data_IF_523477413472
#
_entry.id   IF_523477413472
#
_cell.length_a   1.000
_cell.length_b   1.000
_cell.length_c   1.000
_cell.angle_alpha   90.00
_cell.angle_beta   90.00
_cell.angle_gamma   90.00
#
_symmetry.space_group_name_H-M   'P 1'
#
loop_
_entity.id
_entity.type
_entity.pdbx_description
1 polymer ?
#
# COMPACT_ATOMS: atom_id res chain seq x y z
N UNK A 1 -16.36 -8.77 -16.99
CA UNK A 1 -18.26 -9.15 -17.60
C UNK A 1 -18.12 -7.26 -18.08
N UNK A 2 -18.32 -6.06 -17.04
CA UNK A 2 -17.84 -4.57 -16.70
C UNK A 2 -17.14 -4.24 -18.10
N UNK A 3 -15.58 -4.78 -17.84
CA UNK A 3 -14.41 -4.48 -18.62
C UNK A 3 -14.77 -4.78 -20.37
N UNK A 4 -15.59 -6.08 -20.83
CA UNK A 4 -15.70 -6.40 -22.24
C UNK A 4 -16.59 -5.18 -22.72
N UNK A 5 -17.51 -4.82 -22.02
CA UNK A 5 -18.99 -3.77 -22.34
C UNK A 5 -18.49 -2.67 -22.37
N UNK A 6 -17.63 -2.09 -21.43
CA UNK A 6 -17.10 -0.67 -22.10
C UNK A 6 -15.80 -0.68 -22.90
N UNK A 7 -15.12 -2.04 -22.86
CA UNK A 7 -14.51 -2.07 -24.74
C UNK A 7 -15.20 -1.83 -25.85
N UNK A 8 -16.39 -2.32 -25.68
CA UNK A 8 -17.55 -2.37 -27.09
C UNK A 8 -17.62 -0.98 -27.01
N UNK A 9 -17.98 -0.27 -25.73
CA UNK A 9 -18.68 1.20 -26.04
C UNK A 9 -17.37 2.84 -26.63
N UNK A 10 -16.13 2.45 -25.91
CA UNK A 10 -15.47 2.95 -25.90
C UNK A 10 -13.64 2.37 -26.07
N UNK A 11 -13.46 2.48 -27.49
CA UNK A 11 -11.88 1.90 -27.91
C UNK A 11 -10.41 2.22 -26.70
N UNK A 12 -10.23 1.00 -26.43
CA UNK A 12 -9.18 1.02 -25.50
C UNK A 12 -8.17 2.53 -25.73
N UNK A 13 -7.90 2.66 -26.96
CA UNK A 13 -7.19 3.97 -27.39
C UNK A 13 -7.49 5.43 -26.89
N UNK A 14 -9.26 5.24 -27.11
CA UNK A 14 -9.75 6.22 -26.55
C UNK A 14 -9.93 6.35 -24.92
N UNK A 15 -9.61 5.68 -24.50
CA UNK A 15 -10.37 5.48 -23.04
C UNK A 15 -9.03 6.35 -22.18
N UNK A 16 -7.76 6.62 -22.39
CA UNK A 16 -6.91 7.48 -21.44
C UNK A 16 -6.54 9.14 -22.48
N UNK A 17 -7.87 9.09 -23.48
CA UNK A 17 -7.71 11.02 -23.93
C UNK A 17 -8.94 11.30 -23.48
N UNK A 18 -8.44 12.64 -23.29
CA UNK A 18 -10.01 12.98 -22.11
C UNK A 18 -10.72 12.99 -23.54
N UNK A 19 -12.06 12.53 -23.32
CA UNK A 19 -13.05 12.11 -24.04
C UNK A 19 -14.12 13.60 -23.79
N UNK A 20 -14.19 14.60 -22.61
CA UNK A 20 -15.00 15.37 -22.49
C UNK A 20 -14.13 16.76 -21.39
N UNK A 21 -14.10 17.93 -21.97
CA UNK A 21 -13.52 19.14 -21.65
C UNK A 21 -13.91 19.41 -20.31
N UNK A 22 -12.76 20.36 -19.73
CA UNK A 22 -13.20 21.17 -18.33
C UNK A 22 -14.48 22.12 -18.38
N UNK A 23 -14.58 22.82 -19.92
CA UNK A 23 -15.41 23.40 -19.69
C UNK A 23 -17.29 23.07 -20.32
N UNK A 24 -17.08 21.64 -20.58
CA UNK A 24 -18.19 21.20 -20.91
C UNK A 24 -18.96 20.28 -19.72
N UNK A 25 -17.40 19.78 -18.91
CA UNK A 25 -18.24 19.31 -17.60
C UNK A 25 -18.48 20.46 -16.23
N UNK A 26 -18.35 21.63 -16.44
CA UNK A 26 -18.70 22.63 -15.83
C UNK A 26 -20.06 23.33 -16.27
N UNK A 27 -19.90 23.52 -17.66
CA UNK A 27 -21.36 23.70 -18.17
C UNK A 27 -22.45 22.40 -17.76
N UNK A 28 -22.34 21.11 -17.66
CA UNK A 28 -23.10 20.08 -17.57
C UNK A 28 -23.01 20.46 -16.06
N UNK A 29 -22.71 20.41 -15.23
CA UNK A 29 -23.07 20.54 -13.48
C UNK A 29 -23.96 21.81 -13.44
N UNK A 30 -23.03 23.19 -14.18
CA UNK A 30 -24.38 23.94 -13.93
C UNK A 30 -25.92 23.89 -14.21
N UNK A 31 -26.05 22.89 -15.50
CA UNK A 31 -27.24 22.69 -15.74
C UNK A 31 -27.85 21.54 -15.17
N UNK A 32 -27.30 20.82 -14.53
CA UNK A 32 -28.40 19.99 -13.40
C UNK A 32 -28.19 20.41 -12.03
N UNK A 33 -28.09 21.40 -11.68
CA UNK A 33 -28.31 22.03 -10.35
C UNK A 33 -29.75 22.83 -10.84
N UNK A 34 -30.32 22.73 -11.89
CA UNK A 34 -31.55 23.42 -12.33
C UNK A 34 -32.99 22.73 -12.22
N UNK A 35 -33.78 23.18 -11.56
CA UNK A 35 -35.03 21.95 -10.79
C UNK A 35 -35.36 21.22 -11.88
N UNK A 36 -35.35 21.67 -13.10
CA UNK A 36 -36.09 21.26 -14.67
C UNK A 36 -35.17 20.08 -15.18
N UNK A 37 -33.87 20.23 -14.51
CA UNK A 37 -32.61 19.47 -15.36
C UNK A 37 -31.90 18.33 -14.66
N UNK A 38 -32.91 17.91 -13.40
CA UNK A 38 -32.09 16.93 -12.41
C UNK A 38 -31.79 15.42 -12.95
N UNK A 39 -32.80 15.48 -14.39
CA UNK A 39 -32.76 13.86 -15.32
C UNK A 39 -31.91 14.03 -16.27
N UNK A 40 -30.75 15.29 -16.61
CA UNK A 40 -30.66 15.68 -17.71
C UNK A 40 -29.39 14.33 -17.53
N UNK A 41 -29.01 13.61 -19.28
CA UNK A 41 -27.71 12.55 -18.97
C UNK A 41 -26.61 13.50 -19.61
N UNK A 42 -25.80 13.34 -19.37
CA UNK A 42 -24.53 14.29 -19.58
C UNK A 42 -23.66 13.66 -20.71
N UNK A 43 -24.60 12.77 -21.17
CA UNK A 43 -24.06 11.40 -22.59
C UNK A 43 -24.59 10.68 -22.50
N UNK A 44 -24.77 9.71 -24.20
CA UNK A 44 -25.86 8.72 -25.14
C UNK A 44 -25.49 7.89 -25.19
N UNK A 45 -25.77 6.87 -25.50
CA UNK A 45 -25.84 5.46 -26.04
C UNK A 45 -24.12 6.32 -27.56
N UNK A 46 -24.98 6.82 -27.88
CA UNK A 46 -24.42 6.77 -29.73
C UNK A 46 -22.91 8.15 -29.23
N UNK A 47 -22.84 8.82 -28.64
CA UNK A 47 -21.83 9.17 -28.11
C UNK A 47 -21.54 9.18 -26.36
N UNK A 48 -21.37 7.85 -26.04
CA UNK A 48 -20.81 7.36 -24.61
C UNK A 48 -19.65 8.22 -24.56
N UNK A 49 -19.31 9.02 -23.65
CA UNK A 49 -18.01 9.69 -22.82
C UNK A 49 -18.22 9.68 -21.64
N UNK A 50 -17.00 9.95 -20.84
CA UNK A 50 -16.79 10.31 -19.54
C UNK A 50 -15.70 11.06 -19.23
N UNK A 51 -15.42 11.28 -17.55
CA UNK A 51 -14.69 12.83 -17.80
C UNK A 51 -13.40 11.83 -16.75
N UNK A 52 -12.15 12.03 -17.65
CA UNK A 52 -11.20 11.62 -17.09
C UNK A 52 -10.19 12.25 -16.27
N UNK A 53 -10.53 13.93 -16.76
CA UNK A 53 -9.91 14.89 -15.81
C UNK A 53 -10.06 15.15 -14.44
N UNK A 54 -11.65 15.11 -13.96
CA UNK A 54 -11.97 15.35 -12.81
C UNK A 54 -12.36 13.95 -11.64
N UNK A 55 -12.95 13.59 -10.55
CA UNK A 55 -12.82 12.67 -9.88
C UNK A 55 -13.85 11.26 -10.50
N UNK A 56 -13.40 10.45 -9.88
CA UNK A 56 -14.34 9.38 -10.39
C UNK A 56 -15.90 8.96 -10.12
N UNK A 57 -16.06 10.05 -8.87
CA UNK A 57 -17.98 10.61 -8.53
C UNK A 57 -18.36 12.03 -8.88
N UNK A 58 -17.42 12.56 -10.39
CA UNK A 58 -17.58 13.67 -11.06
C UNK A 58 -19.05 13.68 -11.11
N UNK A 59 -20.03 14.40 -11.30
CA UNK A 59 -21.23 14.42 -11.86
C UNK A 59 -21.49 14.49 -13.19
N UNK A 60 -20.47 14.35 -14.00
CA UNK A 60 -20.36 13.48 -15.29
C UNK A 60 -20.32 11.95 -15.09
N UNK A 61 -19.10 11.63 -14.32
CA UNK A 61 -18.78 10.45 -14.20
C UNK A 61 -20.33 9.44 -13.52
N UNK A 62 -20.90 10.57 -12.85
CA UNK A 62 -22.33 9.77 -11.73
C UNK A 62 -23.50 9.33 -13.36
N UNK A 63 -23.62 10.44 -14.14
CA UNK A 63 -24.65 10.56 -15.34
C UNK A 63 -24.26 9.68 -16.31
N UNK A 64 -22.77 9.42 -16.57
CA UNK A 64 -22.11 8.09 -17.55
C UNK A 64 -22.09 7.07 -16.67
N UNK A 65 -22.13 6.90 -15.48
CA UNK A 65 -22.34 5.50 -14.88
C UNK A 65 -24.17 5.16 -15.03
N UNK A 66 -25.18 6.14 -15.07
CA UNK A 66 -26.74 5.96 -14.91
C UNK A 66 -26.92 5.27 -16.28
N UNK A 67 -25.85 5.96 -17.59
CA UNK A 67 -26.08 5.33 -19.03
C UNK A 67 -25.67 4.50 -19.15
N UNK A 68 -24.19 3.93 -19.21
CA UNK A 68 -23.68 2.56 -18.79
C UNK A 68 -24.70 1.70 -17.95
N UNK A 69 -25.28 1.74 -16.89
CA UNK A 69 -25.90 0.96 -16.03
C UNK A 69 -27.31 0.14 -16.95
N UNK A 70 -28.08 1.40 -17.57
CA UNK A 70 -29.53 1.34 -18.13
C UNK A 70 -29.35 0.44 -19.57
N UNK A 71 -28.16 0.56 -20.36
CA UNK A 71 -27.30 -0.09 -21.57
C UNK A 71 -27.04 -1.27 -20.79
N UNK A 72 -25.90 -1.56 -20.01
CA UNK A 72 -25.62 -3.04 -19.79
C UNK A 72 -27.04 -3.54 -19.36
N UNK A 73 -27.76 -3.29 -18.56
CA UNK A 73 -28.68 -4.24 -18.21
C UNK A 73 -29.81 -4.69 -19.62
N UNK A 74 -30.23 -3.84 -20.25
CA UNK A 74 -30.67 -3.75 -21.56
C UNK A 74 -29.98 -4.81 -22.20
N UNK A 75 -28.82 -4.46 -23.20
CA UNK A 75 -27.72 -4.91 -23.36
C UNK A 75 -27.83 -6.89 -22.98
N UNK A 76 -27.43 -7.13 -22.40
CA UNK A 76 -27.03 -8.17 -21.31
C UNK A 76 -28.71 -9.08 -20.88
N UNK A 77 -29.68 -8.23 -21.57
CA UNK A 77 -30.91 -8.90 -20.66
C UNK A 77 -30.76 -9.14 -18.95
N UNK A 78 -30.27 -8.66 -18.09
CA UNK A 78 -30.24 -8.59 -16.84
C UNK A 78 -31.54 -8.52 -16.38
N UNK A 79 -31.75 -8.55 -14.86
CA UNK A 79 -33.29 -8.43 -14.30
C UNK A 79 -32.82 -6.48 -14.22
N UNK A 80 -33.58 -5.96 -14.29
CA UNK A 80 -34.04 -4.22 -14.26
C UNK A 80 -34.64 -3.83 -12.65
N UNK A 81 -33.55 -4.60 -11.66
CA UNK A 81 -33.52 -4.30 -10.62
C UNK A 81 -32.97 -3.37 -9.61
N UNK A 82 -33.14 -2.83 -8.72
CA UNK A 82 -32.50 -1.44 -7.97
C UNK A 82 -31.16 -1.81 -7.79
N UNK A 83 -30.61 -3.51 -7.55
CA UNK A 83 -29.36 -3.51 -7.01
C UNK A 83 -28.73 -3.83 -7.83
N UNK A 84 -28.83 -4.61 -9.06
CA UNK A 84 -28.74 -4.69 -10.04
C UNK A 84 -27.72 -3.36 -11.07
N UNK A 85 -28.80 -2.49 -10.93
CA UNK A 85 -28.29 -1.22 -11.58
C UNK A 85 -27.01 -0.55 -10.63
N UNK A 86 -27.59 -0.86 -9.03
CA UNK A 86 -25.94 -0.12 -8.58
C UNK A 86 -25.17 -1.04 -8.62
N UNK A 87 -25.03 -2.37 -8.52
CA UNK A 87 -23.57 -3.19 -8.51
C UNK A 87 -23.22 -2.40 -9.99
N UNK A 88 -23.88 -2.60 -11.40
CA UNK A 88 -23.21 -2.22 -12.77
C UNK A 88 -22.43 -0.86 -12.12
N UNK A 89 -22.90 0.44 -11.97
CA UNK A 89 -23.15 1.61 -11.38
C UNK A 89 -21.83 1.52 -10.29
N UNK A 90 -21.30 0.63 -9.53
CA UNK A 90 -20.16 0.77 -8.63
C UNK A 90 -18.93 0.54 -9.37
N UNK A 91 -19.57 -1.35 -9.96
CA UNK A 91 -18.23 -1.50 -11.00
C UNK A 91 -17.83 -0.29 -12.22
N UNK A 92 -18.48 0.44 -12.65
CA UNK A 92 -18.32 1.19 -13.45
C UNK A 92 -17.65 2.68 -12.91
N UNK A 93 -18.00 2.61 -11.81
CA UNK A 93 -17.39 3.74 -10.96
C UNK A 93 -15.70 3.28 -10.44
N UNK A 94 -15.34 2.02 -10.44
CA UNK A 94 -14.31 1.46 -10.44
C UNK A 94 -13.41 1.51 -11.23
N UNK A 95 -14.05 1.15 -12.49
CA UNK A 95 -13.45 1.12 -13.62
C UNK A 95 -12.74 2.58 -13.95
N UNK A 96 -13.61 3.43 -13.78
CA UNK A 96 -13.45 4.77 -14.05
C UNK A 96 -12.13 5.49 -13.13
N UNK A 97 -12.31 5.13 -12.31
CA UNK A 97 -11.20 5.40 -10.93
C UNK A 97 -9.70 4.74 -11.45
N UNK A 98 -9.88 3.61 -11.89
CA UNK A 98 -8.64 3.09 -12.16
C UNK A 98 -8.05 3.49 -13.82
N UNK A 99 -9.38 4.33 -14.74
CA UNK A 99 -9.00 4.77 -16.16
C UNK A 99 -8.03 6.16 -15.40
N UNK A 100 -8.94 7.07 -14.27
CA UNK A 100 -8.22 8.34 -14.24
C UNK A 100 -6.98 8.23 -13.68
N UNK A 101 -6.20 7.06 -12.78
CA UNK A 101 -5.40 6.82 -12.17
C UNK A 101 -4.21 6.67 -13.59
N UNK A 102 -4.52 5.64 -14.12
CA UNK A 102 -3.60 5.71 -15.48
C UNK A 102 -3.51 6.86 -16.21
N UNK A 103 -4.37 7.53 -16.64
CA UNK A 103 -4.37 9.26 -17.28
C UNK A 103 -3.45 9.84 -16.48
N UNK A 104 -3.65 9.97 -14.73
CA UNK A 104 -2.33 10.72 -14.27
C UNK A 104 -1.31 10.09 -13.89
N UNK A 105 -1.30 8.97 -14.30
CA UNK A 105 0.05 8.44 -14.39
C UNK A 105 0.61 8.66 -15.85
N UNK A 106 0.07 8.62 -16.97
CA UNK A 106 0.91 8.94 -18.37
C UNK A 106 0.93 10.48 -18.20
N UNK A 107 0.38 11.06 -17.73
CA UNK A 107 0.63 12.60 -17.43
C UNK A 107 2.17 13.51 -16.82
N UNK A 108 2.50 11.94 -16.23
CA UNK A 108 4.14 12.06 -15.69
C UNK A 108 5.51 11.44 -16.30
N UNK A 109 6.31 11.90 -16.16
CA UNK A 109 7.35 11.34 -16.20
C UNK A 109 7.89 10.10 -16.33
N UNK A 110 8.84 9.48 -17.34
CA UNK A 110 9.23 8.25 -16.68
C UNK A 110 9.85 8.01 -15.54
N UNK A 111 10.98 9.53 -14.93
CA UNK A 111 11.68 9.24 -13.51
C UNK A 111 10.69 9.40 -12.73
N UNK A 112 9.17 10.38 -12.59
CA UNK A 112 8.42 10.59 -11.52
C UNK A 112 8.08 9.14 -11.66
N UNK A 113 7.52 8.14 -12.69
CA UNK A 113 6.53 6.70 -12.64
C UNK A 113 7.57 6.10 -11.88
N UNK A 114 8.81 6.15 -12.04
CA UNK A 114 9.75 5.12 -11.51
C UNK A 114 10.01 5.30 -10.11
N UNK A 115 10.06 6.54 -9.44
CA UNK A 115 10.57 7.46 -8.54
C UNK A 115 8.93 6.80 -7.47
N UNK A 116 7.75 7.03 -7.84
CA UNK A 116 6.44 6.67 -7.17
C UNK A 116 6.56 4.87 -6.96
N UNK A 117 6.99 4.23 -8.22
CA UNK A 117 6.72 2.57 -8.25
C UNK A 117 7.82 2.16 -7.28
N UNK A 118 8.97 3.15 -7.51
CA UNK A 118 10.31 3.11 -6.17
C UNK A 118 9.58 3.15 -4.31
N UNK A 119 8.68 3.86 -4.02
CA UNK A 119 8.62 4.52 -3.48
C UNK A 119 7.28 3.60 -2.76
N UNK A 120 6.29 3.17 -3.48
CA UNK A 120 5.53 2.28 -3.21
C UNK A 120 6.03 0.75 -2.86
N UNK A 121 6.87 0.47 -3.86
CA UNK A 121 7.08 -0.95 -3.23
C UNK A 121 8.03 -0.88 -2.23
N UNK A 122 8.70 -0.08 -1.74
CA UNK A 122 10.16 0.10 -0.59
C UNK A 122 8.21 0.01 0.44
N UNK A 123 7.33 0.66 0.48
CA UNK A 123 6.70 1.00 1.59
C UNK A 123 5.08 -0.58 1.64
N UNK A 124 5.42 -0.76 0.30
CA UNK A 124 4.49 -2.70 0.63
C UNK A 124 5.99 -3.42 1.10
N UNK A 125 7.06 -2.88 0.85
CA UNK A 125 7.91 -4.43 1.53
C UNK A 125 7.98 -4.11 3.13
N UNK A 126 7.62 -2.96 3.75
CA UNK A 126 7.63 -2.25 5.11
C UNK A 126 6.20 -3.14 5.14
N UNK A 127 5.36 -2.94 4.86
CA UNK A 127 4.01 -3.37 5.34
C UNK A 127 3.80 -4.72 5.66
N UNK A 128 4.39 -5.71 4.34
CA UNK A 128 4.26 -7.00 4.39
C UNK A 128 5.78 -7.38 6.02
N UNK A 129 6.78 -6.68 6.09
CA UNK A 129 7.66 -7.27 7.00
C UNK A 129 7.14 -6.81 7.97
N UNK A 130 5.96 -5.90 8.34
CA UNK A 130 5.25 -6.07 9.81
C UNK A 130 4.52 -6.31 10.06
N UNK A 131 3.59 -6.84 9.08
CA UNK A 131 2.26 -7.32 9.32
C UNK A 131 3.07 -9.35 9.23
N UNK A 132 4.06 -10.03 8.56
CA UNK A 132 4.73 -11.03 8.50
C UNK A 132 4.80 -11.07 10.26
N UNK A 133 6.02 -9.93 11.10
CA UNK A 133 6.35 -10.01 12.13
C UNK A 133 5.18 -10.31 13.57
N UNK A 134 4.23 -9.32 12.99
CA UNK A 134 2.49 -9.51 13.86
C UNK A 134 2.07 -11.11 13.74
N UNK A 135 1.93 -11.57 12.57
CA UNK A 135 1.55 -12.75 12.68
C UNK A 135 2.22 -13.41 13.38
N UNK A 136 3.47 -13.34 13.30
CA UNK A 136 4.75 -14.07 13.90
C UNK A 136 4.03 -14.00 15.68
N UNK A 137 4.65 -12.82 15.72
CA UNK A 137 4.29 -12.59 17.63
C UNK A 137 3.16 -13.55 17.95
N UNK A 138 1.85 -13.49 17.12
CA UNK A 138 0.75 -13.58 17.76
C UNK A 138 0.94 -15.69 17.64
N UNK A 139 1.06 -16.33 16.57
CA UNK A 139 1.39 -17.26 16.41
C UNK A 139 2.37 -18.40 17.85
N UNK A 140 3.49 -17.47 17.99
CA UNK A 140 4.63 -18.04 18.63
C UNK A 140 4.35 -17.57 20.23
N UNK A 141 3.88 -18.35 21.08
CA UNK A 141 3.43 -17.86 22.25
C UNK A 141 4.25 -17.23 23.03
N UNK A 142 5.92 -17.28 23.07
CA UNK A 142 6.65 -16.63 23.88
C UNK A 142 7.35 -15.62 22.98
N UNK A 143 6.72 -14.83 21.86
CA UNK A 143 6.49 -13.64 21.25
C UNK A 143 5.49 -12.62 21.72
N UNK A 144 4.41 -13.22 22.17
CA UNK A 144 3.21 -12.82 22.35
C UNK A 144 3.36 -11.17 22.98
N UNK A 145 4.11 -11.04 24.16
CA UNK A 145 4.90 -9.89 24.76
C UNK A 145 5.00 -8.39 24.02
N UNK A 146 5.58 -9.15 22.93
CA UNK A 146 6.39 -8.32 22.67
C UNK A 146 5.40 -7.78 21.15
N UNK A 147 4.09 -8.02 21.09
CA UNK A 147 3.40 -7.53 20.25
C UNK A 147 2.82 -6.44 20.16
N UNK A 148 2.28 -5.84 21.30
CA UNK A 148 2.35 -4.46 21.27
C UNK A 148 3.33 -3.53 21.09
N UNK A 149 4.43 -3.78 21.30
CA UNK A 149 5.75 -2.95 20.90
C UNK A 149 5.76 -3.12 20.26
N UNK A 150 5.22 -3.63 18.86
CA UNK A 150 5.43 -4.37 17.72
C UNK A 150 4.07 -3.06 16.82
N UNK A 151 3.13 -3.32 17.13
CA UNK A 151 1.78 -2.39 16.90
C UNK A 151 2.43 -0.85 17.26
N UNK A 152 2.84 -0.43 18.34
CA UNK A 152 3.30 0.40 18.34
C UNK A 152 4.20 1.20 17.00
N UNK A 153 5.27 0.70 16.98
CA UNK A 153 6.47 0.57 16.16
C UNK A 153 6.03 1.48 14.89
N UNK A 154 4.57 -0.11 14.28
CA UNK A 154 3.87 0.07 13.31
C UNK A 154 4.92 -0.24 11.81
N UNK A 155 4.00 0.02 10.78
CA UNK A 155 5.27 -0.08 9.28
C UNK A 155 6.02 0.95 8.96
N UNK A 156 6.38 2.35 9.80
CA UNK A 156 7.01 3.41 9.93
C UNK A 156 8.70 2.60 10.22
N UNK A 157 8.35 2.39 11.67
CA UNK A 157 9.65 1.44 12.55
C UNK A 157 10.13 0.35 11.74
N UNK A 158 9.81 -0.21 10.84
CA UNK A 158 10.42 -1.26 9.87
C UNK A 158 11.70 -0.54 9.17
N UNK A 159 12.45 -1.90 8.78
CA UNK A 159 13.78 -1.12 8.06
C UNK A 159 13.78 -1.18 6.72
N UNK A 160 14.17 -0.32 5.82
CA UNK A 160 14.12 0.02 4.47
C UNK A 160 14.71 -0.96 4.04
N UNK A 161 14.52 -1.48 2.62
CA UNK A 161 15.66 -2.13 1.76
C UNK A 161 16.10 -1.36 0.73
N UNK A 162 17.08 -0.37 0.47
CA UNK A 162 17.79 -0.02 -0.47
C UNK A 162 18.24 -0.77 -1.45
N UNK A 163 17.70 -0.63 -2.57
CA UNK A 163 18.73 -1.55 -3.92
C UNK A 163 20.11 -0.39 -4.08
N UNK A 164 21.29 -1.45 -4.29
CA UNK A 164 22.57 -0.82 -4.11
C UNK A 164 22.27 -0.43 -5.89
N UNK A 165 22.44 0.78 -6.56
CA UNK A 165 22.29 1.55 -7.55
C UNK A 165 23.69 1.50 -8.29
N UNK A 166 24.08 -0.02 -7.96
CA UNK A 166 26.13 0.02 -8.24
C UNK A 166 26.46 -1.32 -8.36
N UNK A 167 26.27 -1.89 -9.08
CA UNK A 167 27.42 -3.43 -9.22
C UNK A 167 25.95 -3.84 -9.61
N UNK A 168 26.10 -5.04 -10.74
CA UNK A 168 25.11 -5.85 -11.51
C UNK A 168 25.33 -7.47 -10.25
N UNK A 169 24.89 -6.69 -9.79
CA UNK A 169 24.53 -7.85 -8.22
C UNK A 169 22.93 -7.53 -7.33
N UNK A 170 21.76 -8.32 -7.35
CA UNK A 170 20.98 -7.82 -6.61
C UNK A 170 20.77 -7.94 -5.22
N UNK A 171 21.69 -7.69 -4.67
CA UNK A 171 21.92 -7.14 -3.32
C UNK A 171 21.26 -6.09 -2.50
N UNK A 172 20.32 -6.35 -1.71
CA UNK A 172 19.86 -5.86 -0.74
C UNK A 172 20.37 -5.21 -0.12
N UNK A 173 20.85 -4.10 0.44
CA UNK A 173 20.84 -3.14 1.54
C UNK A 173 20.07 -3.35 2.95
N UNK A 174 20.16 -3.83 3.98
CA UNK A 174 19.16 -3.13 5.12
C UNK A 174 19.50 -2.55 5.91
N UNK A 175 18.72 -1.28 5.92
CA UNK A 175 19.04 0.08 6.07
C UNK A 175 17.83 0.26 7.38
N UNK A 176 18.44 0.43 8.42
CA UNK A 176 17.29 0.63 10.25
C UNK A 176 17.03 2.12 10.03
N UNK A 177 16.36 2.48 10.37
CA UNK A 177 15.45 4.50 10.37
C UNK A 177 16.95 4.85 11.51
N UNK A 178 16.53 5.93 11.40
CA UNK A 178 17.79 7.22 11.86
C UNK A 178 17.83 7.15 13.51
N UNK A 179 16.67 7.46 13.84
CA UNK A 179 16.24 7.39 15.02
C UNK A 179 16.02 6.34 15.75
N UNK A 180 16.65 4.92 15.30
CA UNK A 180 15.81 3.66 16.02
C UNK A 180 17.05 3.32 16.70
N UNK A 181 16.91 3.15 17.98
CA UNK A 181 18.72 2.42 18.45
C UNK A 181 18.83 1.16 18.28
N UNK A 182 19.88 1.01 17.90
CA UNK A 182 20.97 -0.53 17.74
C UNK A 182 20.11 -1.51 18.22
N UNK A 183 19.59 -1.94 19.62
CA UNK A 183 18.71 -2.63 20.31
C UNK A 183 17.56 -3.28 19.59
N UNK A 184 17.05 -2.42 18.61
CA UNK A 184 15.25 -2.85 18.30
C UNK A 184 15.62 -3.48 17.21
N UNK A 185 16.87 -3.43 16.24
CA UNK A 185 17.46 -4.24 15.32
C UNK A 185 17.06 -6.06 15.38
N UNK A 186 18.45 -6.45 16.12
CA UNK A 186 18.59 -7.30 16.83
C UNK A 186 16.89 -8.17 17.46
N UNK A 187 15.76 -7.50 17.80
CA UNK A 187 14.74 -7.73 18.99
C UNK A 187 14.12 -8.18 17.70
N UNK A 188 14.03 -7.12 16.34
CA UNK A 188 12.97 -7.55 15.18
C UNK A 188 13.28 -8.50 14.34
N UNK A 189 14.79 -8.87 14.65
CA UNK A 189 15.73 -9.59 13.75
C UNK A 189 14.86 -11.33 14.31
N UNK A 190 14.54 -11.71 15.71
CA UNK A 190 14.00 -12.80 16.24
C UNK A 190 12.63 -13.34 15.71
N UNK A 191 11.98 -12.38 15.35
CA UNK A 191 10.42 -12.38 14.89
C UNK A 191 10.62 -13.20 12.94
N UNK A 192 11.66 -12.91 12.59
CA UNK A 192 12.03 -13.47 11.30
C UNK A 192 13.12 -14.16 11.26
N UNK A 193 13.60 -15.06 12.51
CA UNK A 193 14.36 -16.26 12.52
C UNK A 193 13.32 -17.16 12.61
N UNK A 194 12.21 -17.11 13.82
CA UNK A 194 11.24 -17.99 14.28
C UNK A 194 9.97 -18.07 12.54
N UNK A 195 10.46 -17.25 11.83
CA UNK A 195 9.31 -17.11 10.51
C UNK A 195 10.02 -17.91 9.81
N UNK A 196 11.45 -17.70 9.61
CA UNK A 196 12.12 -19.15 8.71
C UNK A 196 12.14 -20.00 9.14
N UNK A 197 12.41 -20.85 10.39
CA UNK A 197 12.47 -21.88 10.59
C UNK A 197 11.00 -22.55 10.58
N UNK A 198 9.66 -21.68 11.08
CA UNK A 198 7.88 -22.29 11.14
C UNK A 198 7.94 -22.70 9.52
N UNK A 199 8.61 -21.51 8.39
CA UNK A 199 8.48 -22.06 7.10
C UNK A 199 9.04 -23.11 6.55
N UNK A 200 10.42 -23.53 6.88
CA UNK A 200 11.22 -24.46 6.97
C UNK A 200 10.65 -25.83 7.14
N UNK A 201 10.12 -25.81 8.48
CA UNK A 201 9.49 -27.00 9.09
C UNK A 201 8.36 -27.56 8.14
N UNK A 202 7.35 -26.32 8.05
CA UNK A 202 6.28 -26.39 7.58
C UNK A 202 5.43 -26.93 6.42
N UNK A 203 6.14 -26.83 5.89
CA UNK A 203 5.94 -27.28 4.23
C UNK A 203 7.04 -27.13 3.12
N UNK A 204 7.98 -28.39 2.88
CA UNK A 204 9.20 -28.44 1.91
C UNK A 204 8.71 -28.34 0.27
N UNK A 205 7.29 -28.20 0.32
CA UNK A 205 6.27 -27.52 -1.01
C UNK A 205 6.44 -26.07 -1.06
N UNK A 206 6.46 -25.32 0.31
CA UNK A 206 6.57 -23.92 0.62
C UNK A 206 7.29 -23.11 -0.51
N UNK A 207 8.56 -23.44 -0.67
CA UNK A 207 9.72 -23.34 -1.75
C UNK A 207 9.48 -23.39 -3.49
N UNK A 208 8.19 -23.47 -3.45
CA UNK A 208 7.76 -22.29 -4.55
C UNK A 208 7.74 -21.20 -4.80
N UNK A 209 8.42 -20.46 -5.27
CA UNK A 209 8.43 -19.02 -5.80
C UNK A 209 10.23 -18.56 -5.91
N UNK A 210 10.30 -17.55 -6.44
CA UNK A 210 11.62 -16.74 -6.25
C UNK A 210 12.43 -17.07 -5.16
N UNK A 211 13.53 -17.53 -4.89
CA UNK A 211 14.55 -17.34 -3.72
C UNK A 211 14.48 -16.08 -3.04
N UNK A 212 13.81 -15.70 -1.97
CA UNK A 212 14.11 -14.03 -1.58
C UNK A 212 15.69 -13.39 -1.60
N UNK A 213 15.73 -12.13 -2.61
CA UNK A 213 17.25 -11.90 -2.80
C UNK A 213 17.80 -11.67 -1.75
N UNK A 214 19.49 -12.05 -1.94
CA UNK A 214 20.10 -12.38 -0.90
C UNK A 214 20.39 -10.86 0.07
N UNK A 215 19.96 -10.39 1.26
CA UNK A 215 19.63 -9.54 2.05
C UNK A 215 20.89 -8.71 3.08
N UNK A 216 21.65 -7.90 2.61
CA UNK A 216 23.20 -7.93 3.43
C UNK A 216 22.95 -7.10 4.60
N UNK A 217 22.89 -8.11 5.78
CA UNK A 217 23.27 -6.41 7.30
C UNK A 217 24.23 -5.81 7.10
N UNK A 218 23.56 -4.34 6.91
CA UNK A 218 24.94 -3.08 7.49
C UNK A 218 23.91 -2.45 7.89
N UNK A 219 25.33 -1.93 9.09
CA UNK A 219 25.55 -0.96 10.08
C UNK A 219 24.76 0.08 9.26
N UNK A 220 24.20 0.37 8.16
CA UNK A 220 23.83 2.07 7.46
C UNK A 220 22.32 2.22 8.14
N UNK A 221 22.15 3.29 8.16
CA UNK A 221 21.08 3.91 8.78
C UNK A 221 20.75 4.86 7.10
N UNK A 222 18.94 4.58 7.28
CA UNK A 222 18.30 5.29 5.92
C UNK A 222 18.50 6.80 6.03
N UNK A 223 18.28 7.27 4.98
CA UNK A 223 18.40 9.29 4.85
C UNK A 223 16.96 9.86 5.55
N UNK A 224 16.26 8.91 5.65
CA UNK A 224 15.16 9.32 6.00
C UNK A 224 14.76 10.19 7.80
N UNK A 225 14.57 10.93 7.60
CA UNK A 225 14.00 11.62 9.22
C UNK A 225 12.60 11.09 9.55
N UNK A 226 11.72 10.45 9.36
CA UNK A 226 10.75 10.50 9.63
C UNK A 226 10.48 9.36 10.75
N UNK A 227 9.92 9.33 12.08
CA UNK A 227 10.20 8.66 13.12
C UNK A 227 8.72 8.51 13.14
N UNK A 228 8.57 7.55 14.29
CA UNK A 228 7.40 7.26 15.19
C UNK A 228 7.51 7.80 16.48
N UNK A 229 6.70 8.80 16.93
CA UNK A 229 6.44 9.60 18.48
C UNK A 229 5.70 8.59 19.25
N UNK A 230 5.88 8.53 20.30
CA UNK A 230 4.69 7.57 21.35
C UNK A 230 5.46 7.02 21.77
N UNK A 231 6.93 6.37 21.66
CA UNK A 231 7.61 5.28 21.51
C UNK A 231 8.44 5.22 22.99
N UNK A 232 8.80 4.27 23.51
CA UNK A 232 9.76 4.23 24.99
C UNK A 232 11.43 5.24 24.33
N UNK A 233 11.77 5.71 25.35
CA UNK A 233 12.72 6.08 25.71
C UNK A 233 14.21 5.35 24.76
N UNK A 234 14.48 4.41 25.53
CA UNK A 234 15.28 3.28 24.52
C UNK A 234 14.83 3.14 23.33
N UNK A 235 13.63 3.40 22.58
CA UNK A 235 13.45 2.74 21.23
C UNK A 235 14.05 3.87 20.44
N UNK A 236 14.70 4.92 21.06
CA UNK A 236 15.36 6.47 20.51
C UNK A 236 16.78 6.36 20.36
N UNK A 237 17.51 6.16 18.95
CA UNK A 237 18.79 6.31 19.27
C UNK A 237 19.32 8.09 19.95
N UNK A 238 20.27 8.03 21.02
CA UNK A 238 20.13 9.05 21.73
C UNK A 238 21.00 10.00 20.99
N UNK A 239 21.96 9.72 20.57
CA UNK A 239 22.98 10.49 18.95
C UNK A 239 22.26 11.14 18.41
N UNK A 240 20.91 10.29 17.91
CA UNK A 240 20.41 11.03 16.59
C UNK A 240 19.42 11.96 17.58
N UNK A 241 18.87 11.54 18.75
CA UNK A 241 18.26 12.76 19.45
C UNK A 241 18.56 14.00 19.89
N UNK A 242 19.84 13.77 20.03
CA UNK A 242 21.10 15.20 20.54
C UNK A 242 20.88 15.66 19.43
N UNK A 243 21.83 15.01 18.14
CA UNK A 243 21.75 15.43 16.98
C UNK A 243 20.63 16.60 16.40
N UNK A 244 19.24 16.28 16.08
CA UNK A 244 18.42 16.72 15.59
C UNK A 244 17.69 17.52 16.99
N UNK A 245 18.20 17.57 17.93
CA UNK A 245 17.73 18.60 18.90
C UNK A 245 16.18 18.75 19.40
N UNK A 246 16.29 17.28 19.21
CA UNK A 246 14.73 16.86 19.27
C UNK A 246 14.29 16.87 20.99
N UNK A 247 13.02 18.07 21.56
CA UNK A 247 12.64 18.19 22.81
C UNK A 247 11.74 16.43 23.38
N UNK A 248 11.32 16.18 24.54
CA UNK A 248 10.47 15.26 24.67
C UNK A 248 8.91 15.76 24.21
N UNK A 249 9.07 17.42 24.19
CA UNK A 249 7.65 17.62 23.51
C UNK A 249 7.19 17.33 22.11
N UNK A 250 8.44 16.66 21.44
CA UNK A 250 8.47 16.37 20.51
C UNK A 250 7.83 14.79 20.04
N UNK A 251 8.63 14.25 20.81
CA UNK A 251 8.34 12.42 20.67
C UNK A 251 7.63 12.06 21.37
N UNK A 252 7.32 12.58 22.91
CA UNK A 252 6.47 12.09 23.70
C UNK A 252 6.62 10.97 24.48
N UNK A 253 7.89 10.49 24.75
CA UNK A 253 8.10 9.25 25.08
C UNK A 253 7.65 8.81 26.16
N UNK A 254 7.21 7.50 26.29
CA UNK A 254 6.57 6.82 27.56
C UNK A 254 7.58 6.77 28.83
N UNK A 255 7.72 6.75 29.57
CA UNK A 255 8.16 6.93 30.96
C UNK A 255 8.86 5.84 30.86
N UNK A 256 8.38 4.47 31.14
CA UNK A 256 8.83 3.22 30.80
C UNK A 256 9.94 2.61 29.55
N UNK A 257 10.86 2.26 30.29
CA UNK A 257 12.16 1.51 29.32
C UNK A 257 11.47 0.17 28.80
N UNK A 258 11.49 -0.15 27.87
CA UNK A 258 10.78 -1.53 27.11
C UNK A 258 12.17 -2.67 26.97
N UNK A 259 11.58 -3.65 27.43
CA UNK A 259 12.42 -4.88 27.46
C UNK A 259 12.50 -5.73 26.20
N UNK A 260 14.09 -5.16 25.70
CA UNK A 260 13.78 -6.16 24.05
C UNK A 260 14.56 -7.13 24.52
N UNK A 261 14.50 -8.05 25.62
CA UNK A 261 15.16 -9.84 25.59
C UNK A 261 14.00 -10.51 25.13
N UNK A 262 14.44 -11.14 24.35
CA UNK A 262 13.71 -12.87 24.43
C UNK A 262 13.86 -13.28 25.61
N UNK A 263 12.64 -14.92 25.85
CA UNK A 263 12.88 -15.63 26.86
C UNK A 263 14.22 -16.62 26.63
N UNK A 264 15.00 -16.69 27.23
CA UNK A 264 15.63 -18.18 27.34
C UNK A 264 15.20 -19.15 26.32
N UNK A 265 14.33 -19.59 26.25
CA UNK A 265 13.52 -20.76 25.74
C UNK A 265 13.24 -20.42 24.58
N UNK A 266 13.67 -18.99 23.88
CA UNK A 266 13.16 -18.80 22.52
C UNK A 266 14.30 -19.00 22.00
N UNK A 267 15.64 -18.45 22.62
CA UNK A 267 17.30 -18.52 22.36
C UNK A 267 17.45 -20.13 21.95
N UNK A 268 16.95 -20.60 22.66
CA UNK A 268 17.76 -21.73 23.26
C UNK A 268 16.93 -22.71 21.92
N UNK A 269 15.54 -22.88 21.67
CA UNK A 269 14.86 -23.34 20.25
C UNK A 269 15.20 -22.79 18.91
N UNK A 270 15.18 -21.67 19.02
CA UNK A 270 16.33 -21.11 18.03
C UNK A 270 17.39 -22.01 17.39
N UNK A 271 18.30 -22.13 18.65
CA UNK A 271 19.63 -22.48 18.73
C UNK A 271 19.65 -23.86 18.27
N UNK A 272 18.44 -24.73 18.72
CA UNK A 272 18.51 -26.30 19.00
C UNK A 272 17.98 -26.63 16.92
N UNK A 273 16.97 -25.18 16.55
CA UNK A 273 16.31 -25.84 14.98
C UNK A 273 17.71 -25.36 14.17
N UNK A 274 18.66 -24.72 14.74
CA UNK A 274 19.92 -24.29 13.60
C UNK A 274 21.12 -25.70 13.86
N UNK A 275 21.10 -26.04 14.99
CA UNK A 275 22.06 -27.61 14.68
C UNK A 275 21.47 -28.41 14.92
N UNK A 276 20.72 -28.90 14.91
CA UNK A 276 19.60 -30.27 14.49
C UNK A 276 19.30 -30.54 13.35
N UNK A 277 19.30 -29.31 12.25
CA UNK A 277 18.20 -29.25 10.51
C UNK A 277 19.82 -29.12 9.90
#
# INVERSE_FOLDING_TARGET
>A
MVHKHLDELIPKIAQIVPLVTREECALYEAQILLPHNSRLEATSKENFRFDVQGTPRSPWNKSAARVFSHLTIQQLGLPNSLEMFNAITKAFGTYVDHIIRRYKLSLKTAEEQALERSKHSKYGRKYQLFHRRRFIGYLFPPLRKHVSMLELLGVDGMSSDESGQEDDRDEYKILAPLWRASEVAPWLRMFDTIHRILRAVGNPQAQQGTFPHRRILTNAKSRNKKFVAGLPHNVYDQAWIAGEKLTEEVLYPTPDAYDFNHEPNIIQYVLFCYFTA
#
